data_IF_070076136914
#
_entry.id   IF_070076136914
#
_cell.length_a   1.000
_cell.length_b   1.000
_cell.length_c   1.000
_cell.angle_alpha   90.00
_cell.angle_beta   90.00
_cell.angle_gamma   90.00
#
_symmetry.space_group_name_H-M   'P 1'
#
loop_
_entity.id
_entity.type
_entity.pdbx_description
1 polymer ?
#
# COMPACT_ATOMS: atom_id res chain seq x y z
N UNK A 1 12.79 -0.23 17.71
CA UNK A 1 11.90 -0.17 17.36
C UNK A 1 11.76 1.27 16.99
N UNK A 2 11.25 1.65 15.67
CA UNK A 2 10.40 2.70 15.28
C UNK A 2 9.35 3.52 15.89
N UNK A 3 9.67 4.69 15.86
CA UNK A 3 8.75 5.39 16.30
C UNK A 3 7.45 5.87 15.75
N UNK A 4 7.49 5.40 14.21
CA UNK A 4 6.61 5.37 13.78
C UNK A 4 5.55 3.58 13.60
N UNK A 5 4.39 4.52 13.94
CA UNK A 5 3.45 3.49 14.43
C UNK A 5 2.50 2.76 13.18
N UNK A 6 2.41 3.85 12.48
CA UNK A 6 1.15 3.67 10.95
C UNK A 6 1.39 4.74 9.68
N UNK A 7 1.62 4.20 8.76
CA UNK A 7 1.81 4.93 7.51
C UNK A 7 0.51 4.72 6.59
N UNK A 8 -0.07 5.30 5.99
CA UNK A 8 -1.18 5.80 4.83
C UNK A 8 -0.03 5.72 3.33
N UNK A 9 0.04 5.36 2.69
CA UNK A 9 0.59 4.44 1.49
C UNK A 9 -0.45 5.37 0.47
N UNK A 10 -0.43 6.07 -0.62
CA UNK A 10 -1.00 6.34 -1.52
C UNK A 10 -0.50 4.85 -2.87
N UNK A 11 -1.69 3.90 -2.98
CA UNK A 11 -1.18 2.89 -3.34
C UNK A 11 -1.66 2.79 -4.86
N UNK A 12 -0.96 2.45 -5.92
CA UNK A 12 -1.27 2.39 -7.23
C UNK A 12 -1.98 0.92 -7.26
N UNK A 13 -1.45 0.06 -7.08
CA UNK A 13 -1.53 -1.51 -7.46
C UNK A 13 -0.01 -1.61 -8.39
N UNK A 14 0.49 -1.12 -8.71
CA UNK A 14 1.68 -1.07 -9.46
C UNK A 14 2.87 -2.30 -8.61
N UNK A 15 3.92 -2.45 -9.41
CA UNK A 15 5.12 -3.21 -8.81
C UNK A 15 5.93 -2.36 -7.85
N UNK A 16 6.16 -1.00 -8.18
CA UNK A 16 6.51 -0.24 -7.39
C UNK A 16 6.06 0.01 -5.80
N UNK A 17 5.05 0.54 -5.93
CA UNK A 17 3.81 0.81 -4.79
C UNK A 17 4.10 -0.58 -3.94
N UNK A 18 4.16 -1.95 -4.39
CA UNK A 18 3.88 -2.97 -3.55
C UNK A 18 5.17 -3.20 -2.69
N UNK A 19 6.44 -3.15 -3.87
CA UNK A 19 7.37 -3.34 -3.11
C UNK A 19 7.57 -1.93 -1.83
N UNK A 20 7.32 -0.98 -1.74
CA UNK A 20 7.07 -0.20 -0.79
C UNK A 20 6.40 -0.65 0.45
N UNK A 21 5.10 -1.29 0.31
CA UNK A 21 4.29 -1.48 1.32
C UNK A 21 5.34 -2.80 2.17
N UNK A 22 6.08 -3.68 1.63
CA UNK A 22 6.93 -4.61 2.04
C UNK A 22 7.82 -3.61 2.76
N UNK A 23 8.56 -2.90 2.09
CA UNK A 23 9.42 -2.53 2.63
C UNK A 23 9.51 -1.34 3.84
N UNK A 24 8.25 -0.92 3.69
CA UNK A 24 7.44 -0.02 5.08
C UNK A 24 7.53 -0.59 6.54
N UNK A 25 6.92 -2.21 6.02
CA UNK A 25 6.32 -3.01 7.13
C UNK A 25 7.62 -3.55 7.79
N UNK A 26 8.63 -3.70 6.75
CA UNK A 26 9.96 -4.08 7.26
C UNK A 26 10.97 -3.18 7.90
N UNK A 27 10.72 -2.23 7.32
CA UNK A 27 11.77 -1.41 8.12
C UNK A 27 11.76 -0.31 8.99
N UNK A 28 10.38 -0.35 9.29
CA UNK A 28 9.59 0.64 9.91
C UNK A 28 8.77 -0.58 11.11
N UNK A 29 8.31 -1.63 11.17
CA UNK A 29 8.03 -2.42 12.11
C UNK A 29 6.28 -1.91 12.42
N UNK A 30 5.56 -1.40 11.10
CA UNK A 30 4.58 -0.23 11.24
C UNK A 30 3.18 -1.07 10.31
N UNK A 31 2.13 -0.68 10.96
CA UNK A 31 0.47 -1.13 9.99
C UNK A 31 1.01 0.07 8.93
N UNK A 32 0.55 0.04 8.09
CA UNK A 32 0.63 0.35 6.33
C UNK A 32 -0.99 -0.08 6.04
N UNK A 33 -1.45 1.08 5.37
CA UNK A 33 -2.69 1.71 5.59
C UNK A 33 -2.31 2.10 3.89
N UNK A 34 -3.11 0.85 2.93
CA UNK A 34 -3.13 1.66 1.17
C UNK A 34 -4.37 2.43 0.92
N UNK A 35 -3.94 3.48 0.38
CA UNK A 35 -5.17 4.77 -0.07
C UNK A 35 -4.76 4.69 -1.80
N UNK A 36 -6.46 3.81 -2.13
CA UNK A 36 -6.21 4.23 -3.76
C UNK A 36 -7.46 4.96 -4.16
N UNK A 37 -7.05 6.14 -5.03
CA UNK A 37 -8.14 7.06 -5.68
C UNK A 37 -8.38 6.81 -6.78
N UNK A 38 -10.09 6.65 -7.34
CA UNK A 38 -10.12 6.88 -8.80
C UNK A 38 -10.26 8.03 -9.31
N UNK A 39 -9.25 8.13 -10.30
CA UNK A 39 -8.86 9.89 -10.89
C UNK A 39 -9.78 9.54 -12.41
N UNK A 40 -10.08 8.97 -12.62
CA UNK A 40 -10.51 7.98 -14.35
C UNK A 40 -9.85 7.00 -14.56
N UNK A 41 -9.39 6.54 -13.98
CA UNK A 41 -7.89 5.66 -14.48
C UNK A 41 -9.24 4.20 -14.82
N UNK A 42 -10.14 3.97 -14.52
CA UNK A 42 -11.47 2.92 -15.02
C UNK A 42 -11.23 1.51 -13.66
N UNK A 43 -11.35 0.47 -14.37
CA UNK A 43 -11.43 -0.90 -13.23
C UNK A 43 -10.16 -0.88 -12.55
N UNK A 44 -9.09 0.06 -12.36
CA UNK A 44 -7.83 -0.51 -11.88
C UNK A 44 -7.99 -0.56 -10.14
N UNK A 45 -8.98 0.13 -9.76
CA UNK A 45 -9.16 0.53 -8.24
C UNK A 45 -9.07 -1.10 -7.79
N UNK A 46 -10.00 -1.81 -7.91
CA UNK A 46 -10.37 -3.31 -7.25
C UNK A 46 -8.85 -4.31 -7.26
N UNK A 47 -8.45 -4.35 -8.25
CA UNK A 47 -7.28 -4.89 -8.90
C UNK A 47 -6.32 -4.71 -7.75
N UNK A 48 -5.97 -3.12 -7.61
CA UNK A 48 -5.44 -3.01 -6.51
C UNK A 48 -5.77 -3.03 -5.04
N UNK A 49 -6.89 -2.95 -4.50
CA UNK A 49 -7.72 -3.57 -3.51
C UNK A 49 -6.95 -4.98 -3.08
N UNK A 50 -7.41 -5.45 -4.20
CA UNK A 50 -7.18 -7.07 -3.93
C UNK A 50 -5.66 -7.42 -3.91
N UNK A 51 -4.70 -6.96 -4.59
CA UNK A 51 -3.04 -6.60 -4.16
C UNK A 51 -2.51 -6.11 -3.14
N UNK A 52 -3.27 -5.45 -2.42
CA UNK A 52 -2.79 -4.87 -1.00
C UNK A 52 -3.15 -5.60 0.29
N UNK A 53 -4.62 -5.83 -0.23
CA UNK A 53 -4.65 -6.82 1.15
C UNK A 53 -3.78 -8.26 0.93
N UNK A 54 -3.59 -9.18 -0.45
CA UNK A 54 -2.90 -9.95 0.02
C UNK A 54 -0.85 -9.53 -0.06
N UNK A 55 -0.96 -8.50 0.51
CA UNK A 55 0.42 -8.11 0.75
C UNK A 55 -0.01 -7.81 2.73
N UNK A 56 -1.23 -8.16 3.41
CA UNK A 56 -1.49 -8.00 4.78
C UNK A 56 -0.81 -6.44 4.94
#
# INVERSE_FOLDING_TARGET
MSDINKVVLAYSGGLDTSVIVRWLQETYQCEVVTFTADLGQGEEVEPARAKAEALG
#
